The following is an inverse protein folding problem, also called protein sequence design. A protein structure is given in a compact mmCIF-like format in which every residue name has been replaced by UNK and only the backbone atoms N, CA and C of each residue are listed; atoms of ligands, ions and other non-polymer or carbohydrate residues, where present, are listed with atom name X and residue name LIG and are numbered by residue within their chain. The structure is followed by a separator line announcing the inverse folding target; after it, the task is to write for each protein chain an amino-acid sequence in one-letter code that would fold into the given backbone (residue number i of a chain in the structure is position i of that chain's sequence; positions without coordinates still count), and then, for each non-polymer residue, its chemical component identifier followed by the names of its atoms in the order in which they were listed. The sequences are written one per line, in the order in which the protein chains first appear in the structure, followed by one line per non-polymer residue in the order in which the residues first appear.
data_IF_529822973123
#
_entry.id   IF_529822973123
#
_cell.length_a   1.000
_cell.length_b   1.000
_cell.length_c   1.000
_cell.angle_alpha   90.00
_cell.angle_beta   90.00
_cell.angle_gamma   90.00
#
_symmetry.space_group_name_H-M   'P 1'
#
loop_
_entity.id
_entity.type
_entity.pdbx_description
1 polymer ?
#
# COMPACT_ATOMS: atom_id res chain seq x y z
N UNK A 1 -41.90 13.86 58.93
CA UNK A 1 -41.80 14.76 57.92
C UNK A 1 -40.04 14.72 57.92
N UNK A 2 -38.95 14.59 58.81
CA UNK A 2 -37.78 14.25 58.49
C UNK A 2 -37.15 13.38 57.80
N UNK A 3 -37.78 12.21 57.74
CA UNK A 3 -37.43 10.89 57.22
C UNK A 3 -37.75 10.80 55.85
N UNK A 4 -39.18 11.39 55.22
CA UNK A 4 -39.14 11.87 53.80
C UNK A 4 -38.29 12.16 52.98
N UNK A 5 -37.73 13.27 53.39
CA UNK A 5 -36.64 14.21 53.02
C UNK A 5 -35.14 13.28 53.14
N UNK A 6 -35.04 12.81 53.43
CA UNK A 6 -33.81 12.31 53.71
C UNK A 6 -33.85 11.09 52.19
N UNK A 7 -34.69 10.58 52.17
CA UNK A 7 -35.09 9.23 51.80
C UNK A 7 -34.89 9.86 50.05
N UNK A 8 -35.79 11.27 49.67
CA UNK A 8 -36.05 11.03 48.96
C UNK A 8 -34.47 12.29 48.18
N UNK A 9 -33.49 12.81 48.80
CA UNK A 9 -32.19 13.27 48.64
C UNK A 9 -31.65 12.09 48.11
N UNK A 10 -31.17 10.68 48.80
CA UNK A 10 -30.40 9.51 48.73
C UNK A 10 -31.35 9.04 47.45
N UNK A 11 -32.06 9.29 47.25
CA UNK A 11 -32.67 8.29 45.63
C UNK A 11 -32.42 9.75 44.40
N UNK A 12 -32.16 11.18 44.75
CA UNK A 12 -31.93 11.64 43.54
C UNK A 12 -30.60 11.84 43.79
N UNK A 13 -29.55 11.18 44.45
CA UNK A 13 -28.47 11.35 44.26
C UNK A 13 -28.12 9.72 43.78
N UNK A 14 -28.39 9.16 43.69
CA UNK A 14 -28.28 7.70 43.23
C UNK A 14 -28.77 7.86 41.39
N UNK A 15 -29.65 8.74 41.41
CA UNK A 15 -30.28 8.86 39.84
C UNK A 15 -29.34 9.66 39.10
N UNK A 16 -28.81 10.59 40.13
CA UNK A 16 -27.48 11.73 39.56
C UNK A 16 -26.32 11.06 38.79
N UNK A 17 -26.11 9.36 40.03
CA UNK A 17 -25.13 8.69 40.17
C UNK A 17 -24.75 7.89 38.48
N UNK A 18 -26.36 7.34 38.39
CA UNK A 18 -26.57 6.13 37.11
C UNK A 18 -26.38 6.95 36.12
N UNK A 19 -26.63 8.27 36.20
CA UNK A 19 -26.83 9.40 34.84
C UNK A 19 -25.48 9.53 34.23
N UNK A 20 -24.41 9.45 34.86
CA UNK A 20 -23.13 9.43 34.55
C UNK A 20 -21.98 8.45 33.89
N UNK A 21 -22.81 7.04 34.42
CA UNK A 21 -21.93 5.85 33.59
C UNK A 21 -22.68 5.76 32.24
N UNK A 22 -23.95 5.98 31.91
CA UNK A 22 -25.17 6.27 30.50
C UNK A 22 -23.90 6.97 29.37
N UNK A 23 -23.37 7.82 29.31
CA UNK A 23 -22.70 8.46 28.75
C UNK A 23 -21.24 7.46 27.53
N UNK A 24 -20.98 6.17 28.13
CA UNK A 24 -20.52 5.16 26.69
C UNK A 24 -21.35 4.77 25.40
N UNK A 25 -21.86 6.16 25.33
CA UNK A 25 -22.69 4.86 23.75
C UNK A 25 -21.45 5.17 23.11
N UNK A 26 -20.89 3.98 22.42
CA UNK A 26 -20.18 3.57 21.32
C UNK A 26 -20.64 4.66 20.20
N UNK A 27 -19.45 5.03 20.11
CA UNK A 27 -19.51 6.55 18.88
C UNK A 27 -19.56 5.79 17.81
N UNK A 28 -20.96 5.91 17.32
CA UNK A 28 -21.12 5.42 15.61
C UNK A 28 -20.02 5.33 15.06
N UNK A 29 -19.57 4.71 14.14
CA UNK A 29 -18.18 4.59 13.76
C UNK A 29 -18.66 5.31 12.14
N UNK A 30 -18.08 5.85 11.70
CA UNK A 30 -17.60 6.38 9.83
C UNK A 30 -17.28 5.35 9.10
N UNK A 31 -18.37 4.54 8.21
CA UNK A 31 -17.97 3.57 7.02
C UNK A 31 -17.28 4.27 6.25
N UNK A 32 -15.92 3.73 5.45
CA UNK A 32 -14.89 4.36 4.75
C UNK A 32 -14.89 3.35 3.85
N UNK A 33 -14.97 3.24 2.77
CA UNK A 33 -14.87 2.78 1.56
C UNK A 33 -13.77 2.56 0.84
N UNK A 34 -12.44 1.46 0.78
CA UNK A 34 -10.98 1.81 0.58
C UNK A 34 -10.88 0.84 -0.40
N UNK A 35 -10.63 1.52 -1.77
CA UNK A 35 -10.04 0.38 -2.89
C UNK A 35 -8.57 0.36 -2.72
N UNK A 36 -8.20 -1.38 -2.58
CA UNK A 36 -6.56 -1.49 -2.85
C UNK A 36 -6.33 -2.13 -3.93
N UNK A 37 -5.09 -1.75 -4.43
CA UNK A 37 -4.46 -2.33 -5.93
C UNK A 37 -4.44 -3.74 -5.70
N UNK A 38 -4.09 -5.02 -4.94
CA UNK A 38 -4.03 -5.91 -4.50
C UNK A 38 -3.87 -6.16 -3.49
N UNK A 39 -4.70 -7.49 -2.98
CA UNK A 39 -4.10 -7.94 -1.48
C UNK A 39 -2.58 -8.86 -1.60
N UNK A 40 -2.31 -7.92 -0.63
CA UNK A 40 -0.66 -8.04 -0.29
C UNK A 40 0.21 -8.00 1.15
N UNK A 41 0.80 -8.69 1.73
CA UNK A 41 1.39 -8.71 2.69
C UNK A 41 2.16 -7.46 2.52
N UNK A 42 3.03 -6.62 1.64
CA UNK A 42 3.71 -5.59 0.89
C UNK A 42 2.57 -4.39 1.73
N UNK A 43 1.45 -4.75 2.46
CA UNK A 43 0.76 -3.79 2.40
C UNK A 43 0.75 -3.95 4.36
N UNK A 44 1.93 -4.61 4.84
CA UNK A 44 1.59 -4.72 6.49
C UNK A 44 1.05 -3.72 7.34
N UNK A 45 1.61 -2.56 7.21
CA UNK A 45 0.91 -1.32 7.94
C UNK A 45 -0.41 -1.24 7.82
N UNK A 46 -1.10 -1.30 6.90
CA UNK A 46 -2.34 -1.24 6.35
C UNK A 46 -3.20 -2.40 7.33
N UNK A 47 -3.18 -3.58 6.81
CA UNK A 47 -3.43 -4.39 8.03
C UNK A 47 -3.59 -4.78 8.97
N UNK A 48 -1.90 -4.40 10.05
CA UNK A 48 -1.91 -4.00 11.28
C UNK A 48 -2.82 -3.38 11.75
N UNK A 49 -2.97 -1.96 11.08
CA UNK A 49 -4.00 -1.13 11.42
C UNK A 49 -4.83 -1.59 11.49
N UNK A 50 -5.84 -1.91 11.05
CA UNK A 50 -6.89 -2.87 10.49
C UNK A 50 -7.25 -4.26 12.10
N UNK A 51 -5.93 -4.91 12.02
CA UNK A 51 -6.92 -6.09 13.10
C UNK A 51 -6.00 -5.74 14.13
N UNK A 52 -5.55 -4.59 14.29
CA UNK A 52 -5.59 -4.23 15.94
C UNK A 52 -6.22 -3.33 16.34
N UNK A 53 -7.29 -2.75 15.93
CA UNK A 53 -8.14 -2.24 15.87
C UNK A 53 -7.78 -0.71 15.74
N UNK A 54 -6.71 0.05 15.38
CA UNK A 54 -6.47 1.17 15.27
C UNK A 54 -7.62 2.55 14.58
N UNK A 55 -7.94 1.82 13.48
CA UNK A 55 -9.11 2.19 12.67
C UNK A 55 -10.15 2.47 13.57
N UNK A 56 -10.72 1.63 14.30
CA UNK A 56 -11.57 1.74 15.28
C UNK A 56 -11.56 2.40 16.23
N UNK A 57 -10.24 2.45 17.05
CA UNK A 57 -10.02 3.72 18.04
C UNK A 57 -10.04 5.16 16.97
N UNK A 58 -9.81 5.42 16.14
CA UNK A 58 -9.86 6.74 15.60
C UNK A 58 -11.52 6.72 15.24
N UNK A 59 -12.82 5.69 15.42
CA UNK A 59 -13.95 6.16 14.90
C UNK A 59 -14.22 5.86 13.26
N UNK A 60 -13.52 5.05 13.16
CA UNK A 60 -13.94 4.68 11.43
C UNK A 60 -13.60 2.79 11.33
N UNK A 61 -14.96 2.64 10.65
CA UNK A 61 -14.53 1.17 9.79
C UNK A 61 -14.29 1.55 8.76
N UNK A 62 -13.69 0.64 8.01
CA UNK A 62 -12.96 0.06 7.08
C UNK A 62 -13.91 -1.00 5.72
N UNK A 63 -14.37 -0.86 4.98
CA UNK A 63 -14.83 -1.29 3.86
C UNK A 63 -13.94 -1.52 2.84
N UNK A 64 -12.59 -2.63 2.85
CA UNK A 64 -11.98 -3.26 1.57
C UNK A 64 -12.13 -3.78 0.62
N UNK A 65 -11.74 -3.09 -0.48
CA UNK A 65 -12.10 -3.68 -2.01
C UNK A 65 -10.82 -3.70 -2.84
N UNK A 66 -10.44 -5.18 -2.71
CA UNK A 66 -9.57 -5.49 -4.36
C UNK A 66 -9.86 -4.89 -5.83
N UNK A 67 -9.23 -3.74 -6.27
CA UNK A 67 -9.11 -2.82 -7.60
C UNK A 67 -8.49 -3.74 -8.66
N UNK A 68 -7.57 -4.75 -7.89
CA UNK A 68 -7.02 -5.43 -8.94
C UNK A 68 -6.14 -4.42 -10.20
N UNK A 69 -5.52 -3.46 -9.49
CA UNK A 69 -4.67 -2.52 -10.78
C UNK A 69 -5.07 -1.45 -10.14
N UNK A 70 -3.66 -0.39 -10.32
CA UNK A 70 -3.83 1.10 -10.09
C UNK A 70 -4.67 1.79 -11.05
N UNK A 71 -5.20 1.46 -12.32
CA UNK A 71 -5.94 1.94 -12.88
C UNK A 71 -7.44 1.99 -12.82
N UNK A 72 -7.85 0.69 -12.48
CA UNK A 72 -8.83 0.84 -11.24
C UNK A 72 -9.30 1.12 -10.47
N UNK A 73 -8.22 1.07 -8.84
CA UNK A 73 -8.49 1.89 -7.96
C UNK A 73 -8.77 3.57 -8.32
N UNK A 74 -7.82 3.78 -9.22
CA UNK A 74 -8.05 5.30 -9.75
C UNK A 74 -9.57 5.42 -10.24
N UNK A 75 -10.02 4.96 -11.09
CA UNK A 75 -11.68 5.15 -11.67
C UNK A 75 -12.51 5.01 -10.30
N UNK A 76 -12.62 4.23 -9.78
CA UNK A 76 -13.44 4.04 -8.29
C UNK A 76 -13.35 5.45 -7.95
N UNK A 77 -12.30 5.87 -7.69
CA UNK A 77 -11.80 6.95 -6.73
C UNK A 77 -12.77 7.97 -7.41
N UNK A 78 -12.18 8.47 -8.59
CA UNK A 78 -12.46 9.64 -9.02
C UNK A 78 -14.04 9.69 -9.71
N UNK A 79 -14.79 8.30 -10.25
CA UNK A 79 -16.16 8.37 -10.22
C UNK A 79 -16.70 8.65 -8.50
N UNK A 80 -16.48 8.28 -7.19
CA UNK A 80 -16.65 8.73 -5.75
C UNK A 80 -17.71 7.21 -5.99
N UNK A 81 -17.56 5.91 -6.50
CA UNK A 81 -17.59 4.59 -5.86
C UNK A 81 -16.83 4.39 -4.71
N UNK A 82 -15.93 4.67 -4.21
CA UNK A 82 -14.81 4.45 -3.32
C UNK A 82 -14.20 6.01 -2.77
N UNK A 83 -14.38 6.25 -1.45
CA UNK A 83 -14.00 7.59 -0.86
C UNK A 83 -12.21 7.34 -0.75
N UNK A 84 -11.60 6.21 -0.76
CA UNK A 84 -10.03 6.53 -0.74
C UNK A 84 -9.06 5.69 -1.48
N UNK A 85 -8.58 5.73 -1.93
CA UNK A 85 -7.65 4.64 -3.00
C UNK A 85 -6.59 4.52 -2.09
N UNK A 86 -6.06 2.85 -2.74
CA UNK A 86 -4.76 2.92 -2.07
C UNK A 86 -4.23 2.31 -3.61
N UNK A 87 -2.56 2.77 -3.63
CA UNK A 87 -2.07 2.74 -4.85
C UNK A 87 -0.84 3.50 -5.67
N UNK A 88 -0.10 2.91 -6.47
CA UNK A 88 0.88 3.78 -6.66
C UNK A 88 0.76 5.38 -6.96
N UNK A 89 1.51 6.59 -6.57
CA UNK A 89 1.16 7.94 -7.05
C UNK A 89 0.70 8.63 -8.31
N UNK A 90 1.62 7.52 -8.79
CA UNK A 90 1.47 7.80 -10.57
C UNK A 90 0.24 7.83 -11.20
N UNK A 91 -0.80 7.04 -10.47
CA UNK A 91 -2.06 7.25 -11.21
C UNK A 91 -2.58 8.83 -10.57
N UNK A 92 -2.02 9.78 -9.27
CA UNK A 92 -2.29 10.81 -8.89
C UNK A 92 -1.82 11.62 -10.29
N UNK A 93 -0.31 11.59 -10.61
CA UNK A 93 0.20 12.18 -11.78
C UNK A 93 -0.59 12.43 -12.85
N UNK A 94 -1.10 10.85 -13.60
CA UNK A 94 -1.38 11.09 -14.89
C UNK A 94 -3.06 12.09 -15.02
N UNK A 95 -3.99 11.79 -13.49
CA UNK A 95 -5.45 12.12 -13.77
C UNK A 95 -5.25 13.84 -13.54
N UNK A 96 -4.27 14.49 -12.75
CA UNK A 96 -3.78 15.47 -12.91
C UNK A 96 -3.42 16.57 -14.16
N UNK A 97 -2.50 15.64 -14.90
CA UNK A 97 -1.90 15.91 -16.10
C UNK A 97 -2.88 16.07 -17.11
N UNK A 98 -4.21 14.97 -17.09
CA UNK A 98 -5.27 15.30 -17.83
C UNK A 98 -6.01 16.05 -17.59
N UNK A 99 -5.78 17.08 -16.56
CA UNK A 99 -6.41 18.37 -16.50
C UNK A 99 -7.59 18.86 -15.75
N UNK A 100 -7.60 17.34 -15.22
CA UNK A 100 -8.84 17.73 -14.42
C UNK A 100 -8.89 18.08 -13.19
N UNK A 101 -10.20 18.88 -12.83
CA UNK A 101 -9.98 19.99 -11.64
C UNK A 101 -10.04 19.13 -10.39
N UNK A 102 -10.58 18.30 -10.34
CA UNK A 102 -11.08 17.28 -9.12
C UNK A 102 -10.38 15.98 -9.27
N UNK A 103 -9.22 16.16 -9.01
CA UNK A 103 -8.04 15.42 -9.21
C UNK A 103 -7.89 14.92 -7.59
N UNK A 104 -7.35 13.56 -7.97
CA UNK A 104 -7.10 12.81 -6.49
C UNK A 104 -5.60 13.34 -6.08
N UNK A 105 -5.38 13.71 -4.72
CA UNK A 105 -4.50 14.04 -3.79
C UNK A 105 -4.09 12.79 -3.10
N UNK A 106 -2.80 12.84 -2.93
CA UNK A 106 -2.04 12.09 -2.13
C UNK A 106 -1.93 12.34 -0.74
N UNK A 107 -2.51 11.73 0.44
CA UNK A 107 -2.14 12.50 1.84
C UNK A 107 -1.35 11.45 2.53
N UNK A 108 -0.94 10.02 2.14
CA UNK A 108 -0.18 9.25 3.24
C UNK A 108 0.48 8.23 2.77
N UNK A 109 2.09 8.38 2.30
CA UNK A 109 2.76 7.01 2.19
C UNK A 109 2.68 5.85 2.70
N UNK A 110 2.83 4.44 2.85
CA UNK A 110 3.25 3.46 3.07
C UNK A 110 4.10 2.95 2.78
N UNK A 111 4.62 2.82 1.43
CA UNK A 111 5.61 1.75 0.84
C UNK A 111 6.44 2.97 -0.19
N UNK A 112 8.04 2.30 -0.03
CA UNK A 112 9.33 3.67 -0.15
C UNK A 112 9.69 2.77 -1.34
N UNK A 113 9.68 1.66 -1.44
CA UNK A 113 10.61 0.82 -2.79
C UNK A 113 9.22 0.08 -3.22
N UNK A 114 10.07 -0.61 -4.19
CA UNK A 114 9.07 -1.51 -4.97
C UNK A 114 9.22 -2.97 -4.30
N UNK A 115 8.19 -3.30 -4.09
CA UNK A 115 8.11 -4.27 -3.18
C UNK A 115 7.93 -6.10 -4.19
N UNK A 116 8.36 -5.79 -5.19
CA UNK A 116 8.06 -7.08 -6.31
C UNK A 116 9.80 -7.85 -6.19
N UNK A 117 9.46 -9.40 -6.70
CA UNK A 117 10.83 -10.05 -6.39
C UNK A 117 10.49 -10.59 -7.97
N UNK A 118 11.97 -10.33 -8.82
CA UNK A 118 11.85 -11.06 -9.89
C UNK A 118 11.98 -12.83 -9.63
N UNK A 119 11.30 -13.80 -9.99
CA UNK A 119 11.78 -14.74 -9.82
C UNK A 119 11.62 -15.81 -11.51
N UNK A 120 12.91 -16.53 -11.66
CA UNK A 120 13.33 -17.61 -12.29
C UNK A 120 12.74 -18.43 -12.14
N UNK A 121 12.76 -19.31 -13.26
CA UNK A 121 12.56 -20.74 -13.18
C UNK A 121 13.29 -21.50 -12.89
N UNK A 122 14.67 -21.48 -12.56
CA UNK A 122 15.72 -22.38 -11.88
C UNK A 122 16.32 -21.12 -10.25
N UNK A 123 16.63 -21.86 -9.36
CA UNK A 123 17.63 -21.11 -8.56
C UNK A 123 18.91 -20.77 -9.18
N UNK A 124 19.16 -18.93 -8.76
CA UNK A 124 20.22 -18.68 -9.35
C UNK A 124 21.18 -18.03 -8.36
N UNK A 125 22.19 -18.69 -7.56
CA UNK A 125 22.85 -18.19 -6.61
C UNK A 125 23.63 -17.16 -6.33
N UNK A 126 23.85 -16.56 -8.09
CA UNK A 126 24.53 -15.44 -8.15
C UNK A 126 24.10 -14.66 -9.52
N UNK A 127 22.83 -14.28 -9.24
CA UNK A 127 21.86 -13.62 -10.18
C UNK A 127 22.91 -12.59 -10.09
N UNK A 128 22.64 -11.98 -11.48
CA UNK A 128 23.02 -10.53 -12.14
C UNK A 128 22.49 -9.85 -13.14
N UNK A 129 21.86 -8.67 -12.98
CA UNK A 129 20.82 -8.47 -13.89
C UNK A 129 21.10 -8.48 -15.65
N UNK A 130 22.33 -8.33 -15.64
CA UNK A 130 23.00 -8.45 -17.26
C UNK A 130 22.73 -9.72 -18.09
N UNK A 131 22.48 -10.75 -17.05
CA UNK A 131 21.52 -12.09 -17.50
C UNK A 131 20.31 -12.23 -18.01
N UNK A 132 19.33 -10.92 -17.82
CA UNK A 132 18.73 -10.64 -18.19
C UNK A 132 18.36 -10.32 -19.93
N UNK A 133 19.58 -10.11 -20.52
CA UNK A 133 19.83 -10.40 -22.34
C UNK A 133 19.22 -11.50 -22.83
N UNK A 134 18.32 -11.26 -24.07
CA UNK A 134 17.69 -12.04 -24.53
C UNK A 134 16.95 -12.65 -23.85
N UNK A 135 16.35 -12.65 -22.65
CA UNK A 135 15.07 -13.25 -21.74
C UNK A 135 13.62 -12.31 -21.92
N UNK A 136 12.61 -13.06 -22.03
CA UNK A 136 11.39 -13.18 -21.55
C UNK A 136 10.89 -12.73 -20.36
N UNK A 137 10.68 -11.70 -20.13
CA UNK A 137 10.47 -11.46 -18.63
C UNK A 137 8.69 -10.56 -18.56
N UNK A 138 7.76 -11.03 -18.08
CA UNK A 138 6.70 -10.24 -17.50
C UNK A 138 6.82 -9.60 -16.35
N UNK A 139 7.09 -8.07 -16.12
CA UNK A 139 6.85 -6.98 -15.85
C UNK A 139 5.89 -6.47 -15.03
N UNK A 140 4.84 -6.62 -15.19
CA UNK A 140 3.43 -6.04 -15.24
C UNK A 140 2.62 -5.04 -15.99
N UNK A 141 1.89 -4.15 -16.20
CA UNK A 141 1.31 -3.88 -17.47
C UNK A 141 2.34 -2.21 -17.05
N UNK A 142 2.66 -1.88 -18.47
CA UNK A 142 2.77 -0.97 -18.85
C UNK A 142 2.06 0.55 -18.17
N UNK A 143 3.00 1.52 -18.31
CA UNK A 143 2.84 2.63 -17.23
C UNK A 143 2.34 2.13 -15.38
N UNK A 144 2.82 1.39 -15.14
CA UNK A 144 2.39 1.18 -13.61
C UNK A 144 3.87 1.09 -12.88
N UNK A 145 3.73 1.62 -11.88
CA UNK A 145 5.16 1.49 -10.94
C UNK A 145 5.73 0.16 -11.45
N UNK A 146 5.48 -0.96 -11.24
CA UNK A 146 6.00 -1.82 -11.14
C UNK A 146 6.98 -2.20 -12.32
N UNK A 147 5.94 -1.93 -13.53
CA UNK A 147 6.84 -1.60 -15.37
C UNK A 147 7.82 -0.88 -14.88
N UNK A 148 7.74 0.26 -14.65
CA UNK A 148 8.57 1.79 -14.97
C UNK A 148 10.32 1.25 -13.83
N UNK A 149 9.32 0.92 -12.87
CA UNK A 149 10.85 0.54 -11.56
C UNK A 149 11.49 -1.06 -12.45
N UNK A 150 11.05 -1.58 -12.87
CA UNK A 150 11.44 -3.12 -13.57
C UNK A 150 12.28 -2.62 -14.44
N UNK A 151 12.01 -1.69 -15.48
CA UNK A 151 12.29 -1.16 -16.44
C UNK A 151 13.52 0.11 -16.35
N UNK A 152 13.62 0.78 -14.99
CA UNK A 152 14.62 1.63 -14.70
C UNK A 152 15.70 0.62 -14.14
N UNK A 153 15.40 -0.27 -13.58
CA UNK A 153 16.48 -1.15 -12.94
C UNK A 153 17.43 -1.92 -13.89
N UNK A 154 16.73 -2.28 -15.43
CA UNK A 154 17.61 -3.22 -16.77
C UNK A 154 18.17 -2.08 -16.85
N UNK A 155 18.13 -0.82 -17.26
CA UNK A 155 18.43 0.24 -17.84
C UNK A 155 19.38 0.71 -16.90
N UNK A 156 19.44 0.53 -15.59
CA UNK A 156 21.03 1.08 -14.40
C UNK A 156 21.82 -0.13 -14.31
N UNK A 157 21.67 -1.51 -15.14
CA UNK A 157 22.15 -2.12 -15.79
C UNK A 157 22.47 -2.42 -17.01
N UNK A 158 23.05 -1.44 -17.91
CA UNK A 158 23.19 -1.20 -18.94
C UNK A 158 22.54 -1.96 -20.04
N UNK A 159 21.15 -2.71 -20.05
CA UNK A 159 20.13 -3.29 -20.75
C UNK A 159 19.23 -2.12 -21.46
N UNK A 160 18.75 -2.35 -22.77
CA UNK A 160 18.02 -1.52 -23.07
C UNK A 160 16.62 -2.76 -23.33
N UNK A 161 15.19 -1.66 -22.55
CA UNK A 161 14.26 -2.58 -22.74
C UNK A 161 13.47 -2.45 -23.94
N UNK A 162 13.19 -4.16 -24.36
CA UNK A 162 12.55 -3.87 -25.52
C UNK A 162 13.47 -4.73 -26.78
N UNK A 163 14.74 -4.06 -26.65
CA UNK A 163 15.65 -4.52 -27.41
C UNK A 163 16.81 -5.58 -26.71
N UNK A 164 17.04 -5.47 -25.77
CA UNK A 164 17.96 -6.29 -25.00
C UNK A 164 17.47 -7.40 -24.17
N UNK A 165 15.94 -7.35 -23.83
CA UNK A 165 15.17 -7.95 -22.78
C UNK A 165 13.79 -7.89 -23.22
N UNK A 166 13.11 -8.75 -23.60
CA UNK A 166 11.94 -8.97 -24.21
C UNK A 166 10.85 -8.41 -22.63
N UNK A 167 10.32 -7.47 -22.52
CA UNK A 167 9.06 -7.37 -21.63
C UNK A 167 8.02 -7.24 -21.98
N UNK A 168 6.65 -8.22 -21.74
CA UNK A 168 5.88 -8.63 -21.77
C UNK A 168 4.43 -8.16 -21.26
N UNK A 169 3.96 -7.04 -21.50
CA UNK A 169 2.74 -6.61 -20.92
C UNK A 169 1.68 -6.99 -21.04
N UNK A 170 1.70 -7.89 -22.31
CA UNK A 170 0.59 -8.12 -22.53
C UNK A 170 -0.06 -9.16 -21.26
N UNK A 171 -0.01 -9.53 -20.08
CA UNK A 171 -0.67 -10.45 -19.24
C UNK A 171 -0.48 -9.87 -18.00
N UNK A 172 -2.02 -9.67 -17.63
CA UNK A 172 -3.08 -9.06 -16.98
C UNK A 172 -2.52 -9.09 -15.09
N UNK A 173 -1.55 -7.97 -14.82
CA UNK A 173 -0.87 -8.12 -13.67
C UNK A 173 -1.54 -9.79 -12.34
N UNK A 174 -3.20 -9.55 -12.19
CA UNK A 174 -3.75 -10.29 -11.71
C UNK A 174 -3.32 -11.78 -12.14
N UNK A 175 -3.10 -12.28 -13.10
CA UNK A 175 -2.37 -13.35 -13.76
C UNK A 175 -1.37 -13.67 -14.09
N UNK A 176 -0.36 -12.90 -13.81
CA UNK A 176 1.04 -13.07 -14.30
C UNK A 176 1.84 -14.37 -13.44
N UNK A 177 1.39 -14.34 -12.45
CA UNK A 177 1.94 -15.71 -11.44
C UNK A 177 1.27 -17.11 -12.22
N UNK A 178 0.25 -17.71 -12.39
CA UNK A 178 -0.59 -18.54 -13.05
C UNK A 178 0.08 -18.24 -14.61
N UNK A 179 -0.04 -17.45 -15.71
CA UNK A 179 0.80 -17.60 -16.84
C UNK A 179 2.49 -18.05 -16.65
N UNK A 180 2.93 -17.24 -15.49
CA UNK A 180 4.39 -17.94 -15.76
C UNK A 180 4.55 -19.28 -15.10
N UNK A 181 3.66 -19.77 -14.27
CA UNK A 181 3.55 -21.20 -13.73
C UNK A 181 3.19 -22.14 -15.25
N UNK A 182 2.46 -21.91 -16.40
CA UNK A 182 2.09 -22.06 -17.24
C UNK A 182 2.97 -22.05 -18.69
N UNK A 183 3.93 -21.95 -18.25
CA UNK A 183 5.18 -21.55 -19.35
C UNK A 183 5.80 -20.33 -19.91
N UNK A 184 4.50 -19.11 -19.68
CA UNK A 184 4.95 -18.03 -20.27
C UNK A 184 6.02 -17.23 -19.36
N UNK A 185 6.94 -16.38 -20.18
CA UNK A 185 8.48 -15.85 -19.95
C UNK A 185 9.60 -16.73 -19.23
N UNK A 186 10.62 -16.00 -18.99
CA UNK A 186 11.78 -16.58 -17.89
C UNK A 186 11.60 -16.06 -16.80
N UNK A 187 11.37 -15.22 -16.89
CA UNK A 187 10.94 -14.53 -15.56
C UNK A 187 9.96 -13.89 -15.36
N UNK A 188 9.26 -13.82 -14.22
CA UNK A 188 8.52 -12.92 -13.70
C UNK A 188 8.29 -11.92 -12.38
N UNK A 189 8.06 -10.73 -12.24
CA UNK A 189 7.98 -9.88 -11.09
C UNK A 189 6.85 -9.92 -10.25
N UNK A 190 6.81 -10.77 -9.18
CA UNK A 190 5.78 -11.35 -7.70
C UNK A 190 5.73 -10.30 -7.06
N UNK A 191 4.70 -10.10 -6.04
CA UNK A 191 4.71 -9.49 -4.66
C UNK A 191 4.21 -10.99 -3.74
N UNK A 192 4.92 -10.65 -2.75
CA UNK A 192 4.43 -11.94 -1.63
C UNK A 192 2.63 -11.55 -1.40
N UNK A 193 2.51 -12.91 -0.95
CA UNK A 193 3.15 -13.65 -0.35
C UNK A 193 3.31 -14.90 -1.47
N UNK A 194 2.87 -14.78 -2.67
CA UNK A 194 2.68 -15.17 -4.04
C UNK A 194 3.94 -15.94 -4.20
N UNK A 195 5.17 -15.24 -4.11
CA UNK A 195 6.47 -15.37 -4.61
C UNK A 195 7.27 -16.36 -3.61
N UNK A 196 6.71 -16.59 -2.28
CA UNK A 196 7.30 -17.65 -1.38
C UNK A 196 6.45 -18.59 -1.86
N UNK A 197 5.27 -18.56 -1.57
CA UNK A 197 3.96 -20.10 -2.13
C UNK A 197 4.99 -20.78 -3.47
N UNK A 198 5.34 -19.71 -4.33
CA UNK A 198 5.84 -20.49 -5.81
C UNK A 198 7.23 -21.06 -5.62
N UNK A 199 7.82 -20.87 -4.27
CA UNK A 199 8.90 -21.01 -4.09
C UNK A 199 8.89 -22.25 -3.78
N UNK A 200 8.01 -22.45 -2.54
CA UNK A 200 7.63 -23.76 -1.54
C UNK A 200 6.90 -24.59 -2.47
N UNK A 201 6.66 -24.43 -3.74
CA UNK A 201 5.74 -25.02 -4.48
C UNK A 201 6.72 -25.75 -5.73
N UNK A 202 8.02 -25.29 -5.82
CA UNK A 202 9.09 -25.42 -6.99
C UNK A 202 8.67 -24.98 -7.94
N UNK A 203 8.02 -24.22 -8.02
CA UNK A 203 6.84 -23.74 -9.42
C UNK A 203 8.12 -22.31 -9.95
N UNK A 204 8.79 -21.69 -9.14
CA UNK A 204 10.03 -20.58 -9.81
C UNK A 204 10.59 -20.27 -8.48
N UNK A 205 12.04 -19.42 -8.29
CA UNK A 205 12.57 -19.56 -7.28
C UNK A 205 12.62 -17.64 -7.61
N UNK A 206 13.01 -17.09 -6.26
CA UNK A 206 13.40 -15.65 -5.94
C UNK A 206 14.91 -16.14 -6.34
N UNK A 207 15.19 -14.05 -7.05
CA UNK A 207 16.67 -14.39 -7.54
C UNK A 207 16.83 -12.91 -7.18
N UNK A 208 16.46 -12.32 -7.35
CA UNK A 208 16.38 -10.39 -7.01
C UNK A 208 15.34 -9.77 -6.37
N UNK A 209 15.73 -9.20 -5.49
CA UNK A 209 14.44 -7.78 -4.80
C UNK A 209 14.36 -7.02 -5.87
N UNK A 210 13.32 -6.45 -7.11
CA UNK A 210 13.44 -5.37 -7.45
C UNK A 210 13.60 -4.17 -7.01
N UNK A 211 13.41 -3.97 -5.38
CA UNK A 211 13.19 -2.36 -5.00
C UNK A 211 14.61 -2.17 -4.37
N UNK A 212 15.49 -3.11 -4.16
CA UNK A 212 16.97 -3.08 -3.50
C UNK A 212 17.96 -2.33 -4.85
N UNK A 213 17.46 -2.77 -5.77
CA UNK A 213 18.18 -2.04 -7.29
C UNK A 213 17.57 -0.60 -7.75
N UNK A 214 15.82 -0.50 -7.70
CA UNK A 214 15.34 0.51 -8.14
C UNK A 214 15.84 1.97 -6.89
N UNK A 215 16.31 1.45 -5.81
CA UNK A 215 16.13 2.33 -4.31
C UNK A 215 14.86 2.65 -3.76
N UNK A 216 15.15 4.15 -2.84
CA UNK A 216 13.57 4.39 -2.88
C UNK A 216 13.18 5.57 -3.77
N UNK A 217 11.75 4.77 -4.06
CA UNK A 217 10.46 5.47 -4.64
C UNK A 217 9.44 5.19 -4.10
N UNK A 218 8.06 6.44 -3.77
CA UNK A 218 6.83 6.42 -3.28
C UNK A 218 6.00 4.94 -4.15
N UNK A 219 5.89 4.12 -3.67
CA UNK A 219 5.67 3.00 -4.59
C UNK A 219 4.18 2.91 -4.28
N UNK A 220 3.38 2.41 -3.00
CA UNK A 220 2.19 3.01 -2.79
C UNK A 220 1.92 3.75 -1.65
N UNK A 221 0.82 4.78 -2.10
CA UNK A 221 0.16 5.83 -1.24
C UNK A 221 -1.45 5.78 -1.40
N UNK A 222 -1.86 6.36 -0.41
CA UNK A 222 -3.44 6.62 -0.30
C UNK A 222 -3.58 7.77 -0.32
N UNK A 223 -4.46 8.14 -1.38
CA UNK A 223 -5.21 9.72 -2.30
C UNK A 223 -6.88 9.55 -2.37
N UNK A 224 -7.31 10.37 -2.53
CA UNK A 224 -8.60 10.50 -2.15
C UNK A 224 -8.90 12.08 -3.16
N UNK A 225 -9.90 11.96 -4.09
CA UNK A 225 -10.61 13.34 -4.23
C UNK A 225 -10.12 14.34 -3.65
N UNK A 226 -9.46 15.01 -4.14
CA UNK A 226 -9.66 16.40 -3.47
C UNK A 226 -10.83 17.23 -2.56
N UNK A 227 -11.70 17.44 -3.24
CA UNK A 227 -13.11 17.32 -3.12
C UNK A 227 -13.78 16.62 -1.81
N UNK A 228 -13.08 15.75 -1.77
CA UNK A 228 -13.58 14.54 -0.51
C UNK A 228 -12.58 15.48 0.57
N UNK A 229 -11.58 15.09 0.63
CA UNK A 229 -10.63 15.40 1.06
C UNK A 229 -11.12 16.70 2.01
N UNK A 230 -11.42 17.39 1.47
CA UNK A 230 -12.02 19.06 1.72
C UNK A 230 -13.10 19.22 2.82
N UNK A 231 -14.12 18.24 1.91
CA UNK A 231 -15.16 17.83 3.01
C UNK A 231 -14.96 17.08 4.07
N UNK A 232 -14.28 16.06 3.73
CA UNK A 232 -14.14 15.14 5.32
C UNK A 232 -12.56 15.33 6.10
N UNK A 233 -12.13 15.74 6.16
CA UNK A 233 -10.71 16.60 6.56
C UNK A 233 -10.33 16.43 8.00
N UNK A 234 -11.40 15.64 8.80
CA UNK A 234 -11.02 14.70 10.10
C UNK A 234 -11.20 13.81 9.85
N UNK A 235 -12.36 13.09 9.05
CA UNK A 235 -11.85 11.87 8.51
C UNK A 235 -10.51 11.02 8.15
N UNK A 236 -9.92 12.21 7.19
CA UNK A 236 -8.40 11.59 5.99
C UNK A 236 -7.65 11.57 8.11
N UNK A 237 -7.78 12.19 8.64
CA UNK A 237 -6.53 12.58 9.39
C UNK A 237 -7.00 11.03 10.61
N UNK A 238 -8.20 11.16 10.87
CA UNK A 238 -8.57 10.00 11.95
C UNK A 238 -7.91 8.38 10.93
N UNK A 239 -8.17 8.75 9.76
CA UNK A 239 -7.23 7.44 8.93
C UNK A 239 -5.63 7.82 8.85
N UNK A 240 -5.27 8.70 8.42
CA UNK A 240 -3.41 9.00 8.72
C UNK A 240 -2.99 8.84 10.31
N UNK A 241 -3.88 8.87 11.16
CA UNK A 241 -3.41 9.00 12.69
C UNK A 241 -3.25 7.64 12.95
N UNK A 242 -4.69 6.43 12.55
CA UNK A 242 -4.59 4.82 12.68
C UNK A 242 -3.30 3.76 11.82
N UNK A 243 -3.02 4.84 10.26
CA UNK A 243 -2.13 3.97 9.78
C UNK A 243 -0.68 4.00 10.50
N UNK A 244 -0.49 5.38 10.74
CA UNK A 244 0.75 5.82 11.23
C UNK A 244 1.46 4.97 12.31
N UNK A 245 -0.24 4.55 13.28
CA UNK A 245 0.05 3.66 14.40
C UNK A 245 0.27 2.23 13.95
N UNK A 246 -0.48 1.68 13.21
CA UNK A 246 -0.31 0.76 11.97
C UNK A 246 1.50 0.52 11.45
N UNK A 247 1.99 1.35 11.20
CA UNK A 247 3.32 1.92 10.39
C UNK A 247 4.52 1.48 11.90
N UNK A 248 4.17 2.68 13.07
CA UNK A 248 4.98 2.30 13.78
C UNK A 248 5.27 0.58 14.64
N UNK A 249 3.86 0.40 14.56
CA UNK A 249 3.97 -1.03 15.04
C UNK A 249 4.24 -1.73 14.61
N UNK A 250 4.20 -2.13 13.26
CA UNK A 250 5.25 -2.82 12.36
C UNK A 250 7.03 -2.76 12.76
N UNK A 251 7.06 -1.21 12.88
CA UNK A 251 8.47 -1.16 13.08
C UNK A 251 9.29 -1.64 14.04
N UNK A 252 8.49 -1.56 15.46
CA UNK A 252 8.86 -1.89 16.86
C UNK A 252 8.65 -3.12 16.83
N UNK A 253 7.77 -4.00 16.08
CA UNK A 253 7.88 -5.18 16.50
C UNK A 253 8.64 -6.77 15.94
N UNK A 254 9.01 -7.44 16.18
CA UNK A 254 9.90 -8.95 14.92
C UNK A 254 8.70 -9.18 14.46
N UNK A 255 9.44 -10.27 13.43
CA UNK A 255 8.69 -10.47 12.15
C UNK A 255 7.92 -11.62 12.36
N UNK A 256 8.05 -12.57 13.58
CA UNK A 256 6.90 -12.93 14.14
C UNK A 256 5.47 -12.69 14.69
N UNK A 257 5.70 -11.62 15.74
CA UNK A 257 4.98 -10.91 15.89
C UNK A 257 3.78 -10.28 14.82
N UNK A 258 4.60 -9.57 14.03
CA UNK A 258 3.92 -8.95 12.68
C UNK A 258 3.20 -10.12 11.85
N UNK A 259 3.46 -11.11 12.18
CA UNK A 259 3.04 -12.61 11.41
C UNK A 259 1.57 -12.36 11.72
N UNK A 260 2.08 -12.90 13.00
CA UNK A 260 0.84 -13.17 13.79
C UNK A 260 -0.43 -12.30 13.93
N UNK A 261 -0.08 -10.72 13.42
CA UNK A 261 -1.03 -9.73 13.69
C UNK A 261 -1.56 -9.88 12.16
N UNK A 262 -0.95 -10.06 10.99
CA UNK A 262 -1.37 -10.14 9.80
C UNK A 262 -2.33 -11.27 9.80
N UNK A 263 -2.37 -12.73 10.22
CA UNK A 263 -2.63 -13.77 9.99
C UNK A 263 -4.51 -13.60 9.54
N UNK A 264 -5.00 -12.70 10.42
CA UNK A 264 -6.38 -12.66 10.45
C UNK A 264 -6.90 -11.66 8.66
N UNK A 265 -6.05 -10.97 8.19
CA UNK A 265 -6.19 -10.60 6.94
C UNK A 265 -5.59 -11.71 5.89
N UNK A 266 -4.89 -12.94 5.67
CA UNK A 266 -4.46 -13.57 5.19
C UNK A 266 -4.61 -15.30 5.66
N UNK A 267 -5.69 -15.45 5.89
CA UNK A 267 -5.93 -16.91 6.70
C UNK A 267 -5.94 -18.12 6.34
N UNK A 268 -5.30 -18.12 4.43
CA UNK A 268 -5.16 -18.72 4.21
C UNK A 268 -3.57 -19.58 3.84
N UNK A 269 -2.82 -18.25 4.21
CA UNK A 269 -0.88 -18.39 4.41
C UNK A 269 -0.96 -18.97 5.65
N UNK A 270 0.19 -19.99 5.58
CA UNK A 270 0.65 -20.14 6.75
C UNK A 270 1.77 -19.06 7.27
N UNK A 271 1.50 -19.49 8.96
CA UNK A 271 2.62 -18.67 9.41
C UNK A 271 3.65 -18.39 9.33
N UNK A 272 4.39 -19.31 9.41
CA UNK A 272 5.90 -19.39 8.95
C UNK A 272 6.24 -18.82 7.38
N UNK A 273 5.45 -18.47 6.59
CA UNK A 273 5.32 -18.07 5.30
C UNK A 273 5.10 -16.38 5.23
N UNK A 274 4.44 -15.85 6.29
CA UNK A 274 4.10 -14.65 6.51
C UNK A 274 5.01 -14.33 7.43
N UNK A 275 5.74 -14.67 8.12
CA UNK A 275 7.41 -14.45 8.67
C UNK A 275 8.52 -14.55 7.63
N UNK A 276 8.34 -15.20 6.81
CA UNK A 276 9.41 -15.15 6.02
C UNK A 276 9.29 -13.94 4.71
N UNK A 277 8.03 -13.72 4.36
CA UNK A 277 7.35 -12.52 3.80
C UNK A 277 7.57 -11.09 4.39
N UNK A 278 7.39 -10.77 6.11
CA UNK A 278 7.92 -9.99 7.05
C UNK A 278 9.14 -9.94 6.98
N UNK A 279 10.08 -10.51 7.14
CA UNK A 279 11.18 -10.23 7.17
C UNK A 279 12.13 -10.12 5.78
N UNK A 280 11.36 -10.56 4.67
CA UNK A 280 12.20 -10.16 3.75
C UNK A 280 11.57 -8.64 3.15
N UNK A 281 10.69 -8.20 3.26
CA UNK A 281 10.27 -6.95 3.23
C UNK A 281 10.63 -5.70 4.26
N UNK A 282 11.47 -5.95 5.45
CA UNK A 282 12.09 -5.95 5.90
C UNK A 282 13.38 -5.49 5.75
N UNK A 283 14.00 -6.60 4.86
CA UNK A 283 15.45 -6.42 4.53
C UNK A 283 15.31 -5.92 3.33
N UNK A 284 14.44 -5.23 2.70
CA UNK A 284 14.84 -4.47 1.94
C UNK A 284 14.37 -3.50 1.74
N UNK A 285 13.67 -2.69 3.08
CA UNK A 285 13.48 -1.52 3.59
C UNK A 285 12.19 -1.20 2.62
N UNK A 286 11.18 -2.14 2.53
CA UNK A 286 9.95 -2.15 1.54
C UNK A 286 9.09 -0.89 2.28
N UNK A 287 8.74 -0.45 3.81
CA UNK A 287 7.63 0.28 4.30
C UNK A 287 8.47 1.40 4.69
N UNK A 288 7.61 2.70 4.54
CA UNK A 288 8.03 3.88 5.07
C UNK A 288 7.90 3.91 7.12
N UNK A 289 8.82 4.53 7.73
CA UNK A 289 8.69 4.92 8.86
C UNK A 289 7.29 5.84 9.39
N UNK A 290 7.18 6.66 8.65
CA UNK A 290 5.86 7.51 8.75
C UNK A 290 5.17 7.43 7.25
N UNK A 291 4.01 7.75 7.16
CA UNK A 291 3.21 8.45 6.54
C UNK A 291 3.79 9.65 5.15
N UNK A 292 4.89 10.62 5.84
CA UNK A 292 4.99 11.77 5.22
C UNK A 292 5.80 11.26 3.80
N UNK A 293 5.34 11.78 2.75
CA UNK A 293 6.21 11.48 1.92
C UNK A 293 7.10 12.37 1.71
N UNK A 294 8.54 12.28 0.89
CA UNK A 294 9.26 13.23 0.88
C UNK A 294 9.36 13.78 -0.89
N UNK A 295 9.63 14.93 -0.83
CA UNK A 295 9.90 15.82 -2.35
C UNK A 295 10.67 15.03 -3.11
N UNK A 296 12.03 14.78 -2.81
CA UNK A 296 12.86 14.10 -3.12
C UNK A 296 12.80 12.76 -3.72
N UNK A 297 12.06 11.80 -3.26
CA UNK A 297 10.91 10.39 -3.45
C UNK A 297 10.93 10.85 -4.61
N UNK A 298 9.10 11.97 -4.25
CA UNK A 298 8.21 11.97 -5.68
C UNK A 298 9.10 12.57 -6.50
N UNK A 299 9.84 13.10 -6.79
CA UNK A 299 10.60 13.88 -7.97
C UNK A 299 11.19 12.68 -8.31
N UNK A 300 11.94 12.14 -8.14
CA UNK A 300 12.59 10.17 -8.16
C UNK A 300 11.63 9.39 -9.00
N UNK A 301 10.43 9.38 -8.50
CA UNK A 301 9.28 8.49 -9.32
C UNK A 301 8.97 8.91 -10.85
N UNK A 302 8.64 10.60 -10.15
CA UNK A 302 8.44 11.34 -12.16
C UNK A 302 9.21 11.25 -12.84
N UNK A 303 10.80 10.99 -12.43
CA UNK A 303 12.29 10.58 -13.36
C UNK A 303 11.73 9.52 -13.89
N UNK A 304 11.56 8.38 -13.31
CA UNK A 304 11.20 7.07 -13.18
C UNK A 304 10.36 7.03 -14.59
N UNK A 305 9.27 7.70 -14.62
CA UNK A 305 7.68 8.06 -15.10
C UNK A 305 9.06 8.58 -16.63
N UNK A 306 9.23 9.56 -16.79
CA UNK A 306 9.76 10.13 -17.63
C UNK A 306 10.90 9.08 -18.75
N UNK A 307 11.81 8.76 -17.85
CA UNK A 307 12.57 7.52 -18.81
C UNK A 307 11.86 6.08 -19.53
N UNK A 308 10.93 5.74 -18.15
CA UNK A 308 9.86 5.03 -19.55
C UNK A 308 8.92 5.26 -20.22
N UNK A 309 9.19 7.08 -20.67
CA UNK A 309 7.97 7.44 -21.65
C UNK A 309 6.68 7.60 -21.39
N UNK A 310 6.78 7.18 -20.20
CA UNK A 310 5.33 7.33 -19.70
C UNK A 310 4.63 8.66 -18.91
N UNK A 311 5.40 9.63 -19.07
CA UNK A 311 5.28 11.28 -18.19
C UNK A 311 6.13 12.07 -19.11
N UNK A 312 5.29 13.15 -20.12
CA UNK A 312 5.77 14.20 -20.62
C UNK A 312 5.77 15.72 -19.28
N UNK A 313 5.56 15.67 -18.75
CA UNK A 313 5.37 16.98 -17.68
C UNK A 313 5.19 16.78 -16.23
N UNK A 314 6.23 16.84 -15.75
CA UNK A 314 6.35 16.62 -13.84
C UNK A 314 4.80 17.57 -13.50
N UNK A 315 3.94 16.53 -12.79
CA UNK A 315 3.22 17.53 -11.97
C UNK A 315 3.93 17.65 -10.48
N UNK A 316 3.64 19.39 -10.36
CA UNK A 316 4.04 20.18 -8.56
C UNK A 316 3.69 19.13 -7.70
N UNK A 317 4.69 19.12 -7.06
CA UNK A 317 4.44 18.46 -5.68
C UNK A 317 3.56 18.86 -4.59
N UNK A 318 4.02 20.45 -4.58
CA UNK A 318 2.88 21.16 -3.61
C UNK A 318 1.50 20.68 -3.99
N UNK A 319 0.97 20.30 -5.05
CA UNK A 319 0.13 20.14 -5.61
C UNK A 319 -0.86 18.29 -5.48
N UNK A 320 -0.05 18.20 -5.70
CA UNK A 320 -0.22 16.54 -5.82
C UNK A 320 -0.46 15.72 -4.55
N UNK A 321 0.69 16.12 -3.30
CA UNK A 321 1.12 15.82 -1.89
C UNK A 321 0.38 16.41 -1.37
N UNK A 322 -0.53 15.84 0.10
CA UNK A 322 -1.07 16.83 1.00
C UNK A 322 -0.41 16.19 2.61
N UNK A 323 0.25 16.79 2.49
CA UNK A 323 1.01 16.26 3.94
C UNK A 323 0.99 16.62 4.78
N UNK A 324 0.05 17.34 5.22
CA UNK A 324 -0.77 17.89 6.36
C UNK A 324 -1.21 17.25 7.38
N UNK A 325 -2.09 16.18 6.93
CA UNK A 325 -2.45 15.02 7.56
C UNK A 325 -1.30 14.24 8.42
N UNK A 326 -0.14 13.97 7.23
CA UNK A 326 0.94 12.97 7.47
C UNK A 326 1.30 13.65 8.92
N UNK A 327 2.04 14.50 8.64
CA UNK A 327 3.05 15.53 9.60
C UNK A 327 2.07 16.10 10.62
N UNK A 328 0.94 16.17 10.99
CA UNK A 328 0.39 15.90 11.86
C UNK A 328 0.12 15.06 12.58
N UNK A 329 -0.48 13.87 12.15
CA UNK A 329 -0.31 12.69 12.70
C UNK A 329 1.24 11.80 13.68
N UNK A 330 2.33 12.68 13.19
CA UNK A 330 4.04 12.31 13.54
C UNK A 330 3.85 13.00 14.11
N UNK A 331 3.66 14.42 14.41
CA UNK A 331 3.88 15.46 15.58
C UNK A 331 4.98 16.53 15.20
#
# INVERSE_FOLDING_TARGET
MKFFHRALCLCLGAVLLLSLFAGCGEREKKKITVSEVTHSVFYAPQYVAINKGFFEEEGLELELINGQGADKVMTAVISGHVDIGFAGPEASIYIYNEGREDYAEVFAQVTQRDGSFLVGRQPEENFNWSSLKGRHVLPGRKGGVPYMAFEYVIRQNGLEPGTDVNLDDSVQFATMAAAFVAGTGDYVTIFEPTATEMEKQGQGYIVAAVGDEAGEIPYTAYFANKSYIQKNPDVIQSFVNALYKGQKWVMEHDSAEVAEALQPSFPDTDLDVLETVVERYRNIGAWSETPVMKEEAFDRLQTVMETAGELEQKAPYDIIINNSFAEKAVG
#
